data_IF_156966435189
#
_entry.id   IF_156966435189
#
_cell.length_a   1.000
_cell.length_b   1.000
_cell.length_c   1.000
_cell.angle_alpha   90.00
_cell.angle_beta   90.00
_cell.angle_gamma   90.00
#
_symmetry.space_group_name_H-M   'P 1'
#
loop_
_entity.id
_entity.type
_entity.pdbx_description
1 polymer ?
#
# COMPACT_ATOMS: atom_id res chain seq x y z
N UNK A 1 -21.32 30.87 -13.72
CA UNK A 1 -21.06 29.68 -13.15
C UNK A 1 -21.05 28.22 -13.16
N UNK A 2 -20.48 28.61 -14.60
CA UNK A 2 -19.68 27.47 -14.96
C UNK A 2 -18.35 26.80 -14.45
N UNK A 3 -17.91 27.89 -14.21
CA UNK A 3 -16.18 28.06 -13.70
C UNK A 3 -16.10 27.53 -12.14
N UNK A 4 -17.10 27.45 -11.32
CA UNK A 4 -17.48 27.60 -10.14
C UNK A 4 -17.40 25.87 -9.98
N UNK A 5 -18.27 25.16 -10.25
CA UNK A 5 -18.77 23.62 -10.47
C UNK A 5 -17.09 22.99 -10.90
N UNK A 6 -16.62 23.71 -12.22
CA UNK A 6 -15.08 22.87 -12.90
C UNK A 6 -14.23 23.05 -11.72
N UNK A 7 -14.04 24.53 -10.58
CA UNK A 7 -13.51 24.37 -9.71
C UNK A 7 -13.48 23.38 -8.64
N UNK A 8 -15.12 23.25 -8.37
CA UNK A 8 -15.02 22.22 -6.86
C UNK A 8 -14.94 20.63 -7.27
N UNK A 9 -15.31 20.61 -8.90
CA UNK A 9 -14.71 19.06 -9.20
C UNK A 9 -13.25 18.77 -9.10
N UNK A 10 -12.47 19.70 -9.06
CA UNK A 10 -10.99 19.41 -9.35
C UNK A 10 -10.81 19.24 -7.59
N UNK A 11 -11.11 20.37 -7.03
CA UNK A 11 -10.48 19.99 -5.61
C UNK A 11 -11.07 19.00 -4.74
N UNK A 12 -12.40 18.37 -5.16
CA UNK A 12 -13.04 16.79 -4.94
C UNK A 12 -12.74 15.94 -5.42
N UNK A 13 -11.65 15.76 -7.04
CA UNK A 13 -10.89 14.26 -7.39
C UNK A 13 -9.73 14.89 -6.45
N UNK A 14 -9.37 15.87 -6.44
CA UNK A 14 -7.42 15.45 -5.55
C UNK A 14 -7.95 15.04 -3.95
N UNK A 15 -8.87 15.53 -3.17
CA UNK A 15 -9.90 15.32 -2.01
C UNK A 15 -9.89 13.63 -2.14
N UNK A 16 -10.37 13.13 -3.14
CA UNK A 16 -10.84 11.58 -3.19
C UNK A 16 -9.78 10.96 -3.22
N UNK A 17 -8.97 11.02 -3.95
CA UNK A 17 -7.59 10.27 -4.65
C UNK A 17 -6.59 10.40 -3.24
N UNK A 18 -6.23 11.63 -2.54
CA UNK A 18 -5.28 11.33 -1.64
C UNK A 18 -6.60 10.75 -0.13
N UNK A 19 -7.65 11.29 -0.15
CA UNK A 19 -8.43 10.60 1.21
C UNK A 19 -8.44 9.18 0.48
N UNK A 20 -8.53 8.65 -0.32
CA UNK A 20 -8.32 7.28 -0.84
C UNK A 20 -7.02 6.46 -0.73
N UNK A 21 -5.51 7.30 -0.70
CA UNK A 21 -4.60 6.90 -0.24
C UNK A 21 -4.44 7.15 0.95
N UNK A 22 -4.59 7.51 2.16
CA UNK A 22 -4.66 7.58 3.26
C UNK A 22 -5.39 6.30 3.73
N UNK A 23 -6.77 6.41 3.67
CA UNK A 23 -7.19 5.23 4.26
C UNK A 23 -7.24 4.11 3.50
N UNK A 24 -6.77 3.63 2.59
CA UNK A 24 -5.92 2.33 2.31
C UNK A 24 -5.12 2.04 2.89
N UNK A 25 -4.16 2.95 3.53
CA UNK A 25 -2.40 2.44 4.51
C UNK A 25 -3.16 2.66 5.43
N UNK A 26 -4.13 3.15 6.29
CA UNK A 26 -5.08 3.14 7.78
C UNK A 26 -5.00 1.92 7.75
N UNK A 27 -6.20 1.18 6.55
CA UNK A 27 -6.36 -0.17 6.81
C UNK A 27 -5.94 -1.26 6.84
N UNK A 28 -4.28 -0.81 5.64
CA UNK A 28 -3.42 -1.75 5.94
C UNK A 28 -2.65 -2.08 7.67
N UNK A 29 -2.22 -0.53 7.62
CA UNK A 29 -1.79 -0.68 9.31
C UNK A 29 -2.63 -1.52 10.15
N UNK A 30 -4.19 -0.99 10.32
CA UNK A 30 -4.79 -2.03 11.30
C UNK A 30 -5.34 -3.20 10.73
N UNK A 31 -4.56 -3.64 9.88
CA UNK A 31 -4.83 -5.17 9.54
C UNK A 31 -3.70 -6.24 10.13
N UNK A 32 -2.19 -5.45 10.36
CA UNK A 32 -1.15 -5.61 10.39
C UNK A 32 -0.99 -6.30 11.98
N UNK A 33 -1.98 -5.81 12.60
CA UNK A 33 -1.75 -6.37 14.23
C UNK A 33 -2.46 -7.84 14.60
N UNK A 34 -2.61 -8.37 13.27
CA UNK A 34 -3.20 -9.87 13.93
C UNK A 34 -1.24 -10.48 14.01
N UNK A 35 -1.93 -11.21 15.43
CA UNK A 35 -0.84 -11.80 16.06
C UNK A 35 -0.43 -13.21 14.79
N UNK A 36 1.03 -13.33 14.31
CA UNK A 36 1.28 -14.33 14.05
C UNK A 36 1.35 -15.71 14.34
N UNK A 37 0.63 -16.22 14.08
CA UNK A 37 0.11 -18.07 14.54
C UNK A 37 0.92 -18.63 13.58
N UNK A 38 2.53 -18.88 14.13
CA UNK A 38 3.45 -20.04 13.55
C UNK A 38 3.25 -21.46 13.56
N UNK A 39 2.44 -22.46 12.97
CA UNK A 39 2.08 -23.65 13.21
C UNK A 39 1.19 -24.11 14.21
N UNK A 40 0.22 -22.92 14.18
CA UNK A 40 -1.27 -22.79 15.38
C UNK A 40 -0.23 -22.75 16.60
N UNK A 41 0.80 -22.24 16.59
CA UNK A 41 1.47 -21.75 18.21
C UNK A 41 1.40 -20.16 18.53
N UNK A 42 0.92 -19.41 19.49
CA UNK A 42 1.16 -18.25 19.60
C UNK A 42 2.73 -17.73 19.30
N UNK A 43 3.12 -16.40 19.04
CA UNK A 43 4.91 -16.03 18.73
C UNK A 43 3.94 -14.70 19.10
N UNK A 44 5.48 -14.68 20.09
CA UNK A 44 6.00 -13.00 20.59
C UNK A 44 7.41 -12.90 20.46
N UNK A 45 7.68 -11.72 20.27
CA UNK A 45 8.89 -11.33 20.51
C UNK A 45 9.17 -10.13 21.25
N UNK A 46 10.44 -10.38 22.34
CA UNK A 46 10.91 -9.32 23.11
C UNK A 46 11.19 -7.76 22.81
N UNK A 47 10.67 -7.17 23.06
CA UNK A 47 10.33 -5.40 23.24
C UNK A 47 12.08 -4.70 23.81
N UNK A 48 12.91 -5.38 24.58
CA UNK A 48 14.09 -5.22 25.22
C UNK A 48 14.70 -6.42 25.75
N UNK A 49 15.63 -5.81 26.96
CA UNK A 49 16.67 -7.00 27.55
C UNK A 49 15.41 -7.26 28.54
N UNK A 50 14.97 -8.89 28.21
CA UNK A 50 14.20 -8.90 29.24
C UNK A 50 14.87 -10.22 29.55
N UNK A 51 14.91 -10.33 31.71
CA UNK A 51 15.01 -12.10 32.47
C UNK A 51 14.09 -12.77 32.18
N UNK A 52 14.20 -13.94 31.78
CA UNK A 52 13.34 -15.05 31.65
C UNK A 52 13.78 -15.88 32.88
N UNK A 53 12.29 -16.53 33.59
CA UNK A 53 12.45 -17.05 34.80
C UNK A 53 12.18 -18.37 35.14
N UNK A 54 12.07 -18.84 35.92
CA UNK A 54 11.72 -20.18 36.85
C UNK A 54 10.30 -19.86 37.56
N UNK A 55 9.82 -18.75 37.36
CA UNK A 55 8.17 -18.52 37.88
C UNK A 55 8.00 -17.35 37.81
N UNK A 56 6.92 -16.74 38.25
CA UNK A 56 6.70 -15.20 37.60
C UNK A 56 6.44 -14.42 38.45
N UNK A 57 7.80 -14.09 39.45
CA UNK A 57 7.87 -13.32 40.46
C UNK A 57 9.77 -13.10 40.41
N UNK A 58 9.80 -11.70 40.49
CA UNK A 58 10.80 -11.09 40.49
C UNK A 58 12.58 -11.92 41.44
N UNK A 59 11.39 -12.25 42.24
CA UNK A 59 12.36 -12.87 43.05
C UNK A 59 13.48 -14.18 42.69
N UNK A 60 12.22 -14.74 41.86
CA UNK A 60 12.66 -15.94 41.25
C UNK A 60 13.91 -15.96 40.53
N UNK A 61 15.10 -17.03 40.55
CA UNK A 61 16.07 -17.35 40.26
C UNK A 61 16.13 -16.94 37.93
N UNK A 62 17.02 -16.06 37.84
CA UNK A 62 16.86 -15.87 36.46
C UNK A 62 17.69 -16.71 35.95
N UNK A 63 16.93 -17.73 34.27
CA UNK A 63 17.78 -18.65 34.10
C UNK A 63 18.84 -18.15 32.95
N UNK A 64 17.90 -17.31 31.75
CA UNK A 64 18.97 -16.47 30.89
C UNK A 64 18.25 -14.94 30.79
N UNK A 65 19.12 -14.06 30.42
CA UNK A 65 18.57 -12.74 29.59
C UNK A 65 18.08 -12.47 28.51
N UNK A 66 17.29 -12.51 28.09
CA UNK A 66 16.76 -12.34 26.31
C UNK A 66 17.38 -10.98 25.87
N UNK A 67 17.59 -10.91 24.94
CA UNK A 67 17.91 -9.99 23.98
C UNK A 67 16.84 -9.12 23.46
N UNK A 68 16.73 -8.47 22.90
CA UNK A 68 15.66 -7.45 22.29
C UNK A 68 15.72 -8.13 20.68
N UNK A 69 14.13 -7.92 20.62
CA UNK A 69 13.28 -9.16 19.06
C UNK A 69 13.69 -11.09 19.21
N UNK A 70 14.39 -11.12 19.95
CA UNK A 70 14.38 -12.62 20.27
C UNK A 70 12.81 -12.99 20.44
N UNK A 71 12.58 -13.99 19.03
CA UNK A 71 11.89 -14.73 18.96
C UNK A 71 11.07 -15.67 20.18
N UNK A 72 10.12 -15.78 20.51
CA UNK A 72 9.55 -16.84 21.95
C UNK A 72 7.85 -17.32 21.57
N UNK A 73 7.77 -18.82 21.65
CA UNK A 73 6.91 -19.42 21.63
C UNK A 73 6.00 -19.15 23.07
N UNK A 74 4.75 -18.43 22.81
CA UNK A 74 3.86 -18.10 24.03
C UNK A 74 2.82 -19.13 24.30
N UNK A 75 2.75 -19.59 25.33
CA UNK A 75 1.79 -20.44 25.55
C UNK A 75 0.47 -19.97 26.19
N UNK A 76 0.91 -18.74 27.04
CA UNK A 76 -0.19 -18.38 27.98
C UNK A 76 -0.07 -17.40 28.87
N UNK A 77 -1.09 -16.69 29.40
CA UNK A 77 -0.89 -15.29 30.29
C UNK A 77 -1.20 -15.64 31.46
N UNK A 78 -0.22 -15.75 32.35
CA UNK A 78 -0.55 -15.96 34.22
C UNK A 78 -0.41 -14.98 35.08
N UNK A 79 -0.41 -15.09 36.08
CA UNK A 79 -1.10 -13.89 37.04
C UNK A 79 0.11 -14.17 37.83
N UNK A 80 1.28 -12.96 38.05
CA UNK A 80 2.46 -13.25 38.91
C UNK A 80 2.59 -11.77 39.97
N UNK A 81 3.58 -11.73 40.44
CA UNK A 81 4.26 -10.52 41.12
C UNK A 81 4.00 -8.95 40.39
N UNK A 82 2.87 -8.04 41.02
CA UNK A 82 3.43 -6.67 39.93
C UNK A 82 3.91 -5.98 39.79
N UNK A 83 4.48 -5.57 38.51
CA UNK A 83 5.68 -5.23 38.29
C UNK A 83 5.44 -3.97 37.21
N UNK A 84 5.49 -2.46 37.35
CA UNK A 84 4.86 -1.13 36.79
C UNK A 84 3.74 -1.47 36.05
N UNK A 85 2.70 -1.80 37.36
CA UNK A 85 1.26 -1.60 37.28
C UNK A 85 0.68 -2.45 36.61
N UNK A 86 1.68 -3.80 36.42
CA UNK A 86 0.92 -5.38 35.45
C UNK A 86 1.14 -6.07 36.55
N UNK A 87 0.36 -7.47 36.62
CA UNK A 87 0.59 -8.45 37.28
C UNK A 87 0.58 -9.38 36.37
N UNK A 88 0.80 -9.07 34.94
CA UNK A 88 0.52 -10.53 33.76
C UNK A 88 2.24 -10.78 33.45
N UNK A 89 2.19 -12.14 33.28
CA UNK A 89 3.27 -12.84 33.08
C UNK A 89 3.27 -13.60 31.74
N UNK A 90 3.85 -13.81 30.92
CA UNK A 90 3.82 -14.51 29.64
C UNK A 90 4.28 -15.83 30.24
N UNK A 91 3.79 -16.90 29.83
CA UNK A 91 4.65 -18.33 30.02
C UNK A 91 5.21 -18.43 28.93
N UNK A 92 6.77 -18.79 28.40
CA UNK A 92 6.86 -19.02 26.95
C UNK A 92 7.39 -20.32 27.35
N UNK A 93 7.91 -20.98 25.89
CA UNK A 93 8.41 -22.54 25.71
C UNK A 93 9.82 -22.09 25.38
N UNK A 94 10.60 -22.46 26.29
CA UNK A 94 12.16 -22.74 26.48
C UNK A 94 12.85 -23.95 26.57
N UNK A 95 12.96 -24.28 25.15
CA UNK A 95 13.31 -25.65 24.47
C UNK A 95 12.70 -26.69 25.30
N UNK A 96 12.64 -27.66 26.24
CA UNK A 96 11.75 -28.69 26.96
C UNK A 96 11.31 -28.24 28.43
N UNK A 97 11.24 -26.82 28.70
CA UNK A 97 11.03 -26.21 29.73
C UNK A 97 10.27 -24.79 29.79
N UNK A 98 9.45 -24.63 30.63
CA UNK A 98 8.75 -23.58 30.85
C UNK A 98 9.30 -22.84 31.61
N UNK A 99 9.48 -21.42 31.11
CA UNK A 99 9.66 -20.33 31.93
C UNK A 99 8.75 -19.39 31.78
N UNK A 100 8.77 -18.07 32.48
CA UNK A 100 7.98 -16.65 32.31
C UNK A 100 8.92 -15.25 32.18
N UNK A 101 8.50 -14.54 31.32
CA UNK A 101 8.54 -13.38 31.14
C UNK A 101 7.69 -12.28 31.52
N UNK A 102 7.84 -11.29 31.45
CA UNK A 102 7.00 -10.04 32.19
C UNK A 102 6.30 -9.85 30.91
N UNK A 103 4.81 -9.73 30.85
CA UNK A 103 4.33 -9.11 29.74
C UNK A 103 4.51 -8.43 28.59
N UNK A 104 5.01 -6.90 29.69
CA UNK A 104 5.41 -6.03 29.12
C UNK A 104 6.56 -5.67 28.19
N UNK A 105 7.50 -7.07 28.47
CA UNK A 105 8.37 -7.02 27.73
C UNK A 105 8.47 -8.09 26.32
N UNK A 106 6.88 -8.87 26.17
CA UNK A 106 6.07 -9.50 25.11
C UNK A 106 5.34 -8.56 24.41
N UNK A 107 6.01 -8.93 22.61
CA UNK A 107 5.05 -8.16 21.70
C UNK A 107 4.49 -9.15 20.57
N UNK A 108 3.40 -9.05 20.08
CA UNK A 108 2.84 -9.81 18.91
C UNK A 108 3.92 -9.49 17.60
N UNK A 109 4.76 -8.73 17.66
CA UNK A 109 5.42 -8.03 16.02
C UNK A 109 7.12 -8.07 17.00
N UNK A 110 7.96 -8.07 16.13
CA UNK A 110 9.23 -7.59 16.13
C UNK A 110 9.07 -6.04 16.64
N UNK A 111 9.66 -5.49 17.75
CA UNK A 111 10.70 -4.14 18.02
C UNK A 111 11.08 -4.00 16.67
N UNK A 112 10.75 -3.46 15.40
CA UNK A 112 11.43 -3.67 14.54
C UNK A 112 11.51 -1.55 15.17
N UNK A 113 12.74 -1.31 13.88
CA UNK A 113 12.79 0.08 14.32
C UNK A 113 11.56 0.98 13.59
N UNK A 114 10.71 0.48 13.01
CA UNK A 114 9.67 0.66 12.07
C UNK A 114 8.61 1.51 13.02
N UNK A 115 8.51 1.26 14.40
CA UNK A 115 7.24 1.87 14.66
C UNK A 115 7.38 3.42 14.95
N UNK A 116 8.44 3.62 15.02
CA UNK A 116 8.71 5.31 15.16
C UNK A 116 9.06 5.94 13.91
N UNK A 117 9.33 5.27 13.27
CA UNK A 117 9.50 5.13 11.95
C UNK A 117 8.66 5.71 10.81
N UNK A 118 7.68 4.46 11.09
CA UNK A 118 6.59 4.82 10.33
C UNK A 118 5.83 6.25 10.83
N UNK A 119 5.88 6.39 11.96
CA UNK A 119 5.38 7.87 12.30
C UNK A 119 5.97 8.85 11.41
N UNK A 120 7.05 8.77 11.13
CA UNK A 120 8.25 9.63 10.35
C UNK A 120 7.98 9.83 8.89
N UNK A 121 7.88 8.55 8.44
CA UNK A 121 7.46 8.64 7.19
C UNK A 121 6.03 9.08 6.94
N UNK A 122 4.80 8.43 8.19
CA UNK A 122 3.63 9.11 7.83
C UNK A 122 3.68 9.97 7.82
N UNK A 123 4.34 11.53 9.02
CA UNK A 123 4.80 12.60 9.22
C UNK A 123 5.39 13.21 7.60
N UNK A 124 6.37 12.53 7.12
CA UNK A 124 6.55 13.14 6.10
C UNK A 124 5.47 13.30 4.84
N UNK A 125 4.80 11.94 4.30
CA UNK A 125 3.95 11.69 3.73
C UNK A 125 2.87 12.83 3.79
N UNK A 126 2.18 13.22 4.88
CA UNK A 126 1.47 14.00 5.13
C UNK A 126 2.07 16.06 5.21
N UNK A 127 3.36 16.39 5.21
CA UNK A 127 3.81 17.75 5.15
C UNK A 127 4.27 17.29 3.75
N UNK A 128 4.35 16.78 2.87
CA UNK A 128 4.26 16.76 1.19
C UNK A 128 3.20 17.24 0.56
N UNK A 129 2.44 16.03 1.08
CA UNK A 129 0.95 16.61 0.88
C UNK A 129 0.68 18.03 0.90
N UNK A 130 0.82 18.38 2.59
CA UNK A 130 0.61 19.69 2.23
C UNK A 130 1.10 20.83 1.46
N UNK A 131 2.42 20.11 1.54
CA UNK A 131 3.01 21.52 0.50
C UNK A 131 2.55 21.33 -0.72
N UNK A 132 2.09 20.34 -1.72
CA UNK A 132 1.45 20.20 -2.99
C UNK A 132 0.02 20.64 -2.79
N UNK A 133 -0.24 20.42 -1.62
CA UNK A 133 -1.72 21.37 -1.65
C UNK A 133 -1.79 22.51 -1.61
N UNK A 134 -0.68 23.09 -0.93
CA UNK A 134 -0.80 24.70 -0.77
C UNK A 134 -0.03 25.24 -1.96
N UNK A 135 0.89 24.76 -2.98
CA UNK A 135 0.95 24.67 -4.34
C UNK A 135 -0.30 25.14 -5.16
N UNK A 136 -0.94 23.87 -5.21
CA UNK A 136 -2.33 23.36 -6.24
C UNK A 136 -3.27 24.45 -5.63
N UNK A 137 -3.74 24.56 -4.44
CA UNK A 137 -4.35 25.66 -3.93
C UNK A 137 -4.08 27.54 -4.62
N UNK A 138 -2.85 27.94 -4.56
CA UNK A 138 -2.16 28.85 -5.15
C UNK A 138 -2.68 29.47 -6.39
N UNK A 139 -3.62 30.09 -6.55
CA UNK A 139 -4.73 31.26 -7.46
C UNK A 139 -3.58 31.19 -8.76
N UNK A 140 -2.89 31.93 -8.57
CA UNK A 140 -1.37 32.73 -9.34
C UNK A 140 -0.34 31.57 -10.02
N UNK A 141 -0.37 30.27 -9.67
CA UNK A 141 -0.21 29.70 -10.23
C UNK A 141 -0.44 28.62 -10.90
N UNK A 142 -1.64 28.38 -11.22
CA UNK A 142 -2.62 28.24 -12.44
C UNK A 142 -2.58 29.08 -13.47
N UNK A 143 -2.15 30.10 -13.16
CA UNK A 143 -2.26 31.12 -14.57
C UNK A 143 -0.63 31.00 -15.31
N UNK A 144 0.68 30.78 -14.27
CA UNK A 144 1.47 30.57 -14.85
C UNK A 144 1.77 28.71 -15.60
N UNK A 145 1.30 28.02 -14.93
CA UNK A 145 1.68 26.31 -15.52
C UNK A 145 0.90 26.61 -16.95
N UNK A 146 -0.36 26.86 -16.77
CA UNK A 146 -1.24 27.05 -18.57
C UNK A 146 -0.08 27.67 -19.25
N UNK A 147 0.16 28.77 -19.22
CA UNK A 147 1.55 29.86 -19.79
C UNK A 147 2.52 28.51 -20.45
N UNK A 148 3.17 27.62 -19.21
CA UNK A 148 4.52 26.71 -19.69
C UNK A 148 4.32 25.17 -19.42
N UNK A 149 2.98 24.95 -19.96
CA UNK A 149 2.54 23.62 -19.97
C UNK A 149 3.72 22.29 -19.89
N UNK A 150 4.50 22.68 -21.42
CA UNK A 150 6.10 21.88 -21.53
C UNK A 150 6.77 21.26 -20.84
N UNK A 151 7.25 22.92 -20.20
CA UNK A 151 8.27 22.81 -18.99
C UNK A 151 7.64 22.12 -17.65
N UNK A 152 6.26 22.71 -17.38
CA UNK A 152 5.45 21.80 -15.95
C UNK A 152 5.24 20.52 -16.16
N UNK A 153 5.14 20.03 -17.32
CA UNK A 153 5.24 17.90 -17.57
C UNK A 153 6.31 17.83 -17.18
N UNK A 154 7.61 18.29 -17.38
CA UNK A 154 9.12 18.05 -17.45
C UNK A 154 9.78 18.45 -16.01
N UNK A 155 8.99 18.91 -15.47
CA UNK A 155 9.22 19.86 -13.64
C UNK A 155 8.42 18.41 -13.40
N UNK A 156 7.42 18.04 -13.19
CA UNK A 156 6.71 17.12 -12.57
C UNK A 156 7.43 15.74 -12.99
N UNK A 157 7.68 15.59 -13.89
CA UNK A 157 8.54 14.32 -14.03
C UNK A 157 9.48 14.45 -13.41
N UNK A 158 10.31 15.17 -13.47
CA UNK A 158 11.56 14.85 -12.68
C UNK A 158 11.44 15.18 -11.53
N UNK A 159 10.44 16.25 -10.59
CA UNK A 159 10.25 15.94 -9.14
C UNK A 159 9.75 14.90 -8.42
N UNK A 160 8.54 13.97 -9.53
CA UNK A 160 8.24 12.61 -9.09
C UNK A 160 9.34 11.32 -8.95
N UNK A 161 10.47 11.29 -10.20
CA UNK A 161 11.27 11.00 -10.46
C UNK A 161 12.49 10.75 -8.97
N UNK A 162 13.16 12.06 -8.61
CA UNK A 162 13.38 12.28 -7.37
C UNK A 162 13.32 12.01 -6.37
N UNK A 163 11.83 12.09 -5.98
CA UNK A 163 11.12 11.85 -4.72
C UNK A 163 11.09 10.33 -4.84
N UNK A 164 11.11 9.36 -5.84
CA UNK A 164 10.86 8.24 -5.98
C UNK A 164 12.36 7.69 -5.43
N UNK A 165 13.59 8.12 -5.76
CA UNK A 165 14.47 8.05 -5.80
C UNK A 165 15.72 8.16 -3.81
N UNK A 166 14.56 9.61 -3.84
CA UNK A 166 14.94 9.80 -2.07
C UNK A 166 14.29 8.46 -1.42
N UNK A 167 12.75 8.25 -1.76
CA UNK A 167 12.22 7.01 -1.26
C UNK A 167 13.03 5.50 -0.99
N UNK A 168 13.57 5.77 -2.30
CA UNK A 168 14.17 4.36 -2.36
C UNK A 168 15.34 4.57 -1.71
N UNK A 169 16.25 5.23 -1.71
CA UNK A 169 17.33 5.45 -0.64
C UNK A 169 17.03 5.07 1.06
N UNK A 170 15.94 5.89 1.20
CA UNK A 170 15.56 5.55 2.83
C UNK A 170 15.36 4.50 2.57
N UNK A 171 14.02 3.62 1.95
CA UNK A 171 13.78 2.70 2.01
C UNK A 171 15.32 1.76 2.31
N UNK A 172 16.51 1.74 1.31
CA UNK A 172 17.70 0.87 1.46
C UNK A 172 18.50 0.87 2.81
N UNK A 173 18.34 2.35 3.27
CA UNK A 173 19.08 2.29 4.62
C UNK A 173 18.54 1.67 5.85
N UNK A 174 17.21 1.67 5.87
CA UNK A 174 16.07 0.58 7.07
C UNK A 174 16.30 -0.54 6.83
N UNK A 175 16.16 -1.11 5.72
CA UNK A 175 16.48 -2.64 5.09
C UNK A 175 17.81 -3.21 5.67
N UNK A 176 18.94 -2.45 5.43
CA UNK A 176 20.03 -2.47 6.23
C UNK A 176 20.07 -2.31 8.00
N UNK A 177 19.24 -1.41 8.53
CA UNK A 177 19.15 -1.39 9.54
C UNK A 177 18.42 -2.77 10.30
N UNK A 178 17.63 -3.14 9.76
CA UNK A 178 16.61 -4.51 9.97
C UNK A 178 17.96 -6.28 8.98
N UNK A 179 18.78 -5.75 8.70
CA UNK A 179 19.63 -6.90 8.79
C UNK A 179 19.04 -8.01 7.07
N UNK A 180 18.64 -7.28 6.89
CA UNK A 180 18.00 -7.97 5.37
C UNK A 180 19.13 -7.59 4.06
N UNK A 181 19.03 -8.68 3.72
CA UNK A 181 19.74 -8.76 2.09
C UNK A 181 19.62 -8.02 1.45
N UNK A 182 20.47 -7.17 0.82
CA UNK A 182 20.36 -6.60 -0.71
C UNK A 182 19.47 -6.87 -1.55
N UNK A 183 19.33 -8.15 -2.18
CA UNK A 183 18.32 -9.18 -2.92
C UNK A 183 17.36 -8.92 -2.48
N UNK A 184 17.24 -9.37 -0.74
CA UNK A 184 15.37 -9.13 -0.69
C UNK A 184 14.80 -8.00 -0.61
N UNK A 185 15.61 -6.68 0.21
CA UNK A 185 15.34 -5.76 -0.32
C UNK A 185 15.07 -5.04 -1.78
N UNK A 186 15.83 -5.26 -2.43
CA UNK A 186 15.77 -4.99 -4.29
C UNK A 186 14.34 -6.23 -5.02
N UNK A 187 14.16 -7.14 -4.37
CA UNK A 187 13.18 -7.98 -4.49
C UNK A 187 11.40 -6.95 -4.15
N UNK A 188 11.77 -6.85 -3.06
CA UNK A 188 10.84 -6.15 -1.84
C UNK A 188 10.76 -4.31 -2.54
N UNK A 189 11.41 -4.37 -3.04
CA UNK A 189 11.42 -2.74 -3.73
C UNK A 189 10.94 -2.34 -5.19
N UNK A 190 11.29 -3.40 -6.02
CA UNK A 190 10.74 -3.77 -7.17
C UNK A 190 9.37 -4.14 -7.41
N UNK A 191 8.65 -4.91 -6.97
CA UNK A 191 7.69 -5.52 -6.42
C UNK A 191 6.70 -4.05 -5.82
N UNK A 192 7.14 -3.47 -5.32
CA UNK A 192 6.34 -2.60 -4.44
C UNK A 192 6.47 -1.26 -5.39
N UNK A 193 7.73 -0.60 -5.93
CA UNK A 193 7.65 0.11 -7.16
C UNK A 193 7.47 -0.15 -8.36
N UNK A 194 6.60 -1.46 -8.64
CA UNK A 194 6.06 -2.08 -9.91
C UNK A 194 4.56 -2.00 -9.51
N UNK A 195 4.24 -2.05 -8.33
CA UNK A 195 2.16 -2.09 -7.89
C UNK A 195 2.11 -0.44 -7.70
N UNK A 196 3.10 0.37 -7.07
CA UNK A 196 2.89 1.77 -7.56
C UNK A 196 3.14 2.44 -8.61
N UNK A 197 4.04 2.34 -9.67
CA UNK A 197 3.73 2.42 -11.13
C UNK A 197 2.35 2.07 -11.47
N UNK A 198 2.42 0.77 -11.65
CA UNK A 198 0.59 0.66 -12.04
C UNK A 198 -0.26 1.08 -11.15
N UNK A 199 -0.32 1.20 -10.25
CA UNK A 199 -1.63 2.21 -9.35
C UNK A 199 -1.57 3.46 -9.76
N UNK A 200 -0.32 3.95 -10.18
CA UNK A 200 -0.22 5.46 -10.79
C UNK A 200 -0.27 5.69 -12.43
N UNK A 201 -0.23 4.57 -12.86
CA UNK A 201 -0.91 4.62 -14.27
C UNK A 201 -1.82 4.28 -14.32
N UNK A 202 -2.68 3.22 -13.72
CA UNK A 202 -4.34 3.05 -13.26
C UNK A 202 -5.01 4.37 -13.53
N UNK A 203 -4.63 5.27 -11.97
CA UNK A 203 -5.02 6.17 -11.34
C UNK A 203 -4.58 7.30 -12.80
N UNK A 204 -4.15 7.79 -13.14
CA UNK A 204 -3.64 8.63 -14.82
C UNK A 204 -4.80 8.52 -15.58
N UNK A 205 -5.09 6.86 -15.92
CA UNK A 205 -6.28 6.71 -17.03
C UNK A 205 -7.41 6.79 -16.57
N UNK A 206 -7.29 7.01 -15.09
CA UNK A 206 -8.92 6.88 -14.83
C UNK A 206 -9.18 8.29 -14.42
N UNK A 207 -7.65 9.32 -14.26
CA UNK A 207 -8.23 10.60 -13.94
C UNK A 207 -8.05 10.95 -15.48
N UNK A 208 -7.51 10.56 -15.96
CA UNK A 208 -7.91 10.96 -18.12
C UNK A 208 -9.28 10.49 -18.26
N UNK A 209 -10.07 9.60 -17.88
CA UNK A 209 -11.11 9.46 -18.39
C UNK A 209 -12.14 10.15 -17.15
N UNK A 210 -12.12 10.45 -15.85
CA UNK A 210 -12.49 11.40 -15.42
C UNK A 210 -12.58 12.53 -15.60
N UNK A 211 -11.61 13.07 -15.79
CA UNK A 211 -11.79 14.77 -15.71
C UNK A 211 -11.51 15.09 -17.04
N UNK A 212 -11.14 13.99 -17.95
CA UNK A 212 -11.04 14.37 -19.65
C UNK A 212 -12.95 15.15 -19.79
N UNK A 213 -14.30 14.58 -19.91
CA UNK A 213 -15.23 15.08 -20.64
C UNK A 213 -15.05 15.46 -21.67
N UNK A 214 -13.70 15.54 -22.48
CA UNK A 214 -13.48 15.64 -23.70
C UNK A 214 -14.02 14.13 -24.24
N UNK A 215 -15.22 13.96 -24.94
CA UNK A 215 -15.63 12.91 -25.49
C UNK A 215 -13.81 12.69 -26.41
N UNK A 216 -13.39 11.40 -26.64
CA UNK A 216 -11.94 11.27 -27.40
C UNK A 216 -12.68 11.87 -28.82
N UNK A 217 -11.83 12.47 -29.13
CA UNK A 217 -11.69 13.03 -30.75
C UNK A 217 -11.79 11.92 -31.62
N UNK A 218 -12.92 12.28 -32.67
CA UNK A 218 -13.53 11.03 -33.19
C UNK A 218 -12.47 10.32 -34.00
N UNK A 219 -11.07 10.69 -34.70
CA UNK A 219 -10.06 10.50 -34.72
C UNK A 219 -9.39 9.31 -33.53
N UNK A 220 -9.24 9.99 -32.54
CA UNK A 220 -8.57 9.04 -31.38
C UNK A 220 -9.35 7.61 -31.15
N UNK A 221 -10.87 8.15 -31.64
CA UNK A 221 -11.94 6.44 -31.48
C UNK A 221 -11.05 6.20 -32.23
N UNK A 222 -11.36 6.44 -33.76
CA UNK A 222 -11.15 5.33 -34.90
C UNK A 222 -9.34 4.25 -34.98
N UNK A 223 -8.50 5.50 -34.28
CA UNK A 223 -7.26 5.26 -34.26
C UNK A 223 -7.59 3.95 -33.14
N UNK A 224 -7.93 4.05 -31.91
CA UNK A 224 -7.76 3.02 -31.37
C UNK A 224 -9.06 1.90 -31.67
N UNK A 225 -10.17 1.75 -33.08
CA UNK A 225 -11.14 0.74 -33.19
C UNK A 225 -9.92 0.28 -34.38
N UNK A 226 -9.20 0.81 -34.63
CA UNK A 226 -7.94 0.38 -36.11
C UNK A 226 -7.05 -0.76 -35.33
N UNK A 227 -6.41 -0.46 -34.05
CA UNK A 227 -5.48 -1.04 -33.37
C UNK A 227 -6.68 -2.17 -32.88
N UNK A 228 -7.32 -2.12 -32.26
CA UNK A 228 -8.23 -3.40 -31.85
C UNK A 228 -8.61 -4.40 -33.16
N UNK A 229 -8.34 -3.67 -33.95
CA UNK A 229 -9.21 -4.70 -35.33
C UNK A 229 -7.66 -4.71 -35.85
N UNK A 230 -6.60 -4.82 -35.55
CA UNK A 230 -5.20 -4.97 -36.15
C UNK A 230 -4.73 -6.32 -35.03
N UNK A 231 -5.05 -6.18 -33.50
CA UNK A 231 -4.94 -6.89 -32.74
C UNK A 231 -5.75 -8.18 -32.80
N UNK A 232 -6.80 -7.94 -33.68
CA UNK A 232 -8.21 -8.65 -33.56
C UNK A 232 -7.90 -9.94 -34.87
N UNK A 233 -7.20 -9.48 -35.76
CA UNK A 233 -6.58 -9.93 -36.96
C UNK A 233 -5.49 -10.99 -36.83
N UNK A 234 -4.41 -10.81 -35.66
CA UNK A 234 -2.80 -11.40 -35.29
C UNK A 234 -3.01 -12.23 -34.09
N UNK A 235 -4.57 -11.96 -32.93
CA UNK A 235 -4.73 -13.21 -32.58
C UNK A 235 -5.99 -13.92 -32.42
N UNK A 236 -6.81 -14.17 -33.73
CA UNK A 236 -8.22 -14.80 -33.98
C UNK A 236 -8.79 -15.79 -32.53
N UNK A 237 -8.01 -16.55 -31.78
CA UNK A 237 -7.74 -17.60 -30.41
C UNK A 237 -8.20 -16.76 -29.45
N UNK A 238 -8.04 -14.93 -29.13
CA UNK A 238 -8.29 -14.33 -28.28
C UNK A 238 -9.74 -14.24 -28.13
N UNK A 239 -10.52 -14.15 -28.94
CA UNK A 239 -11.83 -13.73 -28.89
C UNK A 239 -13.04 -14.81 -28.88
N UNK A 240 -12.52 -15.90 -28.43
CA UNK A 240 -13.21 -17.64 -28.30
C UNK A 240 -13.47 -17.69 -26.81
N UNK A 241 -13.09 -17.21 -25.85
CA UNK A 241 -13.15 -17.16 -24.66
C UNK A 241 -14.66 -15.92 -24.24
N UNK A 242 -15.72 -17.21 -23.88
CA UNK A 242 -16.97 -16.90 -22.62
C UNK A 242 -17.90 -15.80 -23.69
N UNK A 243 -18.79 -16.17 -24.19
CA UNK A 243 -19.72 -15.14 -24.52
C UNK A 243 -20.33 -14.79 -22.97
N UNK A 244 -19.96 -13.94 -23.41
CA UNK A 244 -20.85 -13.15 -21.92
C UNK A 244 -22.15 -12.14 -22.36
N UNK A 245 -23.12 -12.76 -22.12
CA UNK A 245 -24.90 -12.31 -22.64
C UNK A 245 -24.75 -10.72 -22.04
N UNK A 246 -24.55 -10.01 -22.92
CA UNK A 246 -25.37 -8.15 -22.86
C UNK A 246 -26.64 -8.13 -22.98
N UNK A 247 -27.53 -8.10 -21.79
CA UNK A 247 -28.78 -7.74 -21.70
C UNK A 247 -28.88 -6.74 -22.02
N UNK A 248 -29.46 -6.27 -23.87
CA UNK A 248 -29.65 -5.50 -24.51
C UNK A 248 -31.35 -4.80 -23.69
N UNK A 249 -31.19 -3.95 -22.58
CA UNK A 249 -32.07 -2.98 -22.26
C UNK A 249 -32.31 -1.76 -23.30
N UNK A 250 -33.61 -1.79 -24.36
CA UNK A 250 -34.00 -1.47 -25.01
C UNK A 250 -34.66 -0.43 -24.25
N UNK A 251 -34.73 0.86 -23.92
CA UNK A 251 -35.52 2.10 -24.00
C UNK A 251 -35.17 3.47 -23.80
N UNK A 252 -35.49 4.38 -24.75
CA UNK A 252 -34.51 5.60 -25.21
C UNK A 252 -34.75 6.57 -24.55
N UNK A 253 -33.41 7.15 -24.76
CA UNK A 253 -32.94 8.68 -24.31
C UNK A 253 -31.60 8.94 -24.73
N UNK A 254 -30.99 9.98 -25.77
CA UNK A 254 -30.19 10.08 -26.52
C UNK A 254 -29.13 10.94 -24.78
N UNK A 255 -28.27 10.37 -24.29
CA UNK A 255 -27.22 10.82 -23.21
C UNK A 255 -26.04 10.13 -23.55
N UNK A 256 -24.93 10.80 -24.11
CA UNK A 256 -23.74 10.66 -24.21
C UNK A 256 -23.07 9.45 -23.89
N UNK A 257 -22.49 8.28 -24.36
CA UNK A 257 -22.14 6.96 -24.00
C UNK A 257 -20.37 7.83 -23.44
N UNK A 258 -20.52 7.83 -22.09
CA UNK A 258 -19.10 6.99 -21.63
C UNK A 258 -19.12 5.68 -21.57
N UNK A 259 -17.87 5.33 -21.73
CA UNK A 259 -17.28 3.90 -21.41
C UNK A 259 -17.62 3.46 -20.08
N UNK A 260 -19.14 2.56 -20.11
CA UNK A 260 -19.27 2.28 -18.63
C UNK A 260 -18.43 1.73 -17.50
N UNK A 261 -18.10 2.41 -16.54
CA UNK A 261 -17.36 2.31 -15.24
C UNK A 261 -17.15 0.31 -14.93
N UNK A 262 -18.07 -0.71 -15.78
CA UNK A 262 -17.87 -1.80 -15.79
C UNK A 262 -16.88 -2.27 -16.17
N UNK A 263 -16.47 -1.53 -17.46
CA UNK A 263 -15.74 -1.45 -18.67
C UNK A 263 -14.04 -1.79 -18.16
N UNK A 264 -14.00 -0.75 -17.34
CA UNK A 264 -13.04 -0.48 -16.54
C UNK A 264 -12.58 -1.32 -15.07
N UNK A 265 -13.34 -1.69 -14.57
CA UNK A 265 -13.48 -2.80 -13.15
C UNK A 265 -13.09 -4.27 -14.62
N UNK A 266 -13.80 -4.58 -15.59
CA UNK A 266 -13.44 -5.76 -15.91
C UNK A 266 -12.04 -5.90 -16.49
N UNK A 267 -11.41 -4.79 -17.25
CA UNK A 267 -10.49 -4.90 -17.17
C UNK A 267 -9.27 -4.83 -16.38
N UNK A 268 -9.62 -3.99 -15.87
CA UNK A 268 -8.97 -4.02 -14.04
C UNK A 268 -8.88 -5.51 -13.38
N UNK A 269 -9.57 -6.55 -13.32
CA UNK A 269 -10.04 -7.54 -13.12
C UNK A 269 -9.38 -8.67 -13.76
N UNK A 270 -9.08 -8.44 -15.07
CA UNK A 270 -8.36 -9.58 -16.11
C UNK A 270 -6.65 -9.49 -16.17
N UNK A 271 -6.55 -7.74 -15.59
CA UNK A 271 -4.87 -7.63 -15.37
C UNK A 271 -4.94 -8.19 -14.31
N UNK A 272 -5.68 -7.80 -13.02
CA UNK A 272 -5.08 -8.71 -11.41
C UNK A 272 -4.86 -9.95 -11.86
N UNK A 273 -5.94 -11.16 -12.42
CA UNK A 273 -5.94 -12.30 -12.60
C UNK A 273 -4.48 -12.56 -13.41
N UNK A 274 -3.96 -11.98 -14.46
CA UNK A 274 -3.06 -12.47 -15.22
C UNK A 274 -2.09 -12.44 -14.22
N UNK A 275 -1.96 -11.49 -13.78
CA UNK A 275 -0.45 -11.48 -12.72
C UNK A 275 -0.52 -12.38 -11.59
N UNK A 276 -1.81 -13.19 -11.02
CA UNK A 276 -2.10 -14.32 -10.54
C UNK A 276 -1.77 -15.70 -10.51
N UNK A 277 -2.13 -15.36 -12.00
CA UNK A 277 -1.69 -16.60 -12.88
C UNK A 277 0.19 -16.84 -12.96
N UNK A 278 0.75 -16.18 -13.16
CA UNK A 278 2.16 -15.98 -13.37
C UNK A 278 2.59 -16.28 -12.20
N UNK A 279 2.06 -15.73 -10.98
CA UNK A 279 2.90 -15.94 -9.57
C UNK A 279 2.65 -17.66 -9.35
N UNK A 280 1.50 -18.33 -9.73
CA UNK A 280 1.47 -20.05 -9.81
C UNK A 280 2.33 -20.95 -10.66
N UNK A 281 3.10 -19.92 -11.86
CA UNK A 281 3.62 -21.09 -12.73
C UNK A 281 5.20 -20.88 -12.42
N UNK A 282 5.86 -20.04 -11.04
CA UNK A 282 7.26 -19.79 -10.62
C UNK A 282 6.89 -20.62 -9.10
N UNK A 283 6.21 -21.40 -8.78
CA UNK A 283 6.67 -22.45 -7.68
C UNK A 283 6.07 -23.58 -8.50
#
# INVERSE_FOLDING_TARGET
>A
MSNFKARAWKALSIVLVTGSAISAFAIYQGFSDSITSVDGKSVGYLSGTANVRTCPFTGCESSEEFTRNRQVVLRDVVDGEEVDGSNKWARIEYGAEVRYVHSRFVKSKPVSVSEGLELGVNALAVIVFMLLFAVASWQRGHAIAAEREAETNSLLLAVTFGAGIVAGIIGFVFARMDNQTTPAFLAGAFANVGAGLVGAAVTFVLFQVVLSRRNPSQQQMAKIEEVLREIHAHHPDAARGEDVKIVETRRGAPAAKGIPAMVLAAVAMVIAWLFRQEGRRSR
#
